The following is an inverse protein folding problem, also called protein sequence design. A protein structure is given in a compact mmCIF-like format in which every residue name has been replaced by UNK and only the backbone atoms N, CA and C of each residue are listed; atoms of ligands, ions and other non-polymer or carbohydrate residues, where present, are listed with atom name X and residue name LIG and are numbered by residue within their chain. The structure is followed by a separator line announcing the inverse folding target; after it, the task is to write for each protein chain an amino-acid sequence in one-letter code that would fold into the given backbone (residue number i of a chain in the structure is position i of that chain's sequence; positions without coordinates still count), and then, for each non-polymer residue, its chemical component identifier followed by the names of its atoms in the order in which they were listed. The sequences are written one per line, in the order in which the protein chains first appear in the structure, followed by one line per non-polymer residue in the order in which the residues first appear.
data_IF_787658806793
#
_entry.id   IF_787658806793
#
_cell.length_a   1.000
_cell.length_b   1.000
_cell.length_c   1.000
_cell.angle_alpha   90.00
_cell.angle_beta   90.00
_cell.angle_gamma   90.00
#
_symmetry.space_group_name_H-M   'P 1'
#
loop_
_entity.id
_entity.type
_entity.pdbx_description
1 polymer ?
#
# COMPACT_ATOMS: atom_id res chain seq x y z
N UNK A 1 4.38 11.50 -8.90
CA UNK A 1 3.18 10.72 -8.45
C UNK A 1 2.33 11.55 -7.84
N UNK A 2 0.67 10.98 -7.73
CA UNK A 2 0.21 11.62 -6.91
C UNK A 2 -0.25 10.66 -5.75
N UNK A 3 0.24 10.82 -4.68
CA UNK A 3 -0.36 10.14 -3.53
C UNK A 3 -1.82 9.59 -3.37
N UNK A 4 -2.90 10.37 -3.75
CA UNK A 4 -4.07 9.74 -3.32
C UNK A 4 -4.01 8.92 -4.68
N UNK A 5 -3.53 8.85 -6.19
CA UNK A 5 -3.55 8.03 -7.21
C UNK A 5 -2.79 6.81 -6.82
N UNK A 6 -1.62 6.61 -6.17
CA UNK A 6 -1.05 5.36 -5.85
C UNK A 6 -2.09 4.54 -4.59
N UNK A 7 -2.15 5.31 -3.52
CA UNK A 7 -2.98 4.78 -2.38
C UNK A 7 -4.30 4.31 -3.49
N UNK A 8 -4.92 4.82 -4.04
CA UNK A 8 -6.09 3.74 -5.10
C UNK A 8 -5.69 2.72 -5.13
N UNK A 9 -4.26 2.95 -6.40
CA UNK A 9 -4.30 1.60 -7.35
C UNK A 9 -3.78 0.67 -6.34
N UNK A 10 -3.25 0.97 -4.67
CA UNK A 10 -2.50 -0.08 -3.75
C UNK A 10 -4.00 -0.40 -3.28
N UNK A 11 -4.80 -0.36 -3.62
CA UNK A 11 -5.77 -0.71 -2.35
C UNK A 11 -6.91 -1.56 -3.44
N UNK A 12 -6.99 -1.17 -4.90
CA UNK A 12 -7.52 -1.96 -5.82
C UNK A 12 -6.56 -3.38 -6.06
N UNK A 13 -5.18 -3.24 -5.38
CA UNK A 13 -4.25 -4.45 -5.21
C UNK A 13 -4.15 -5.28 -4.35
N UNK A 14 -4.67 -4.40 -3.13
CA UNK A 14 -4.76 -4.93 -1.83
C UNK A 14 -6.11 -6.27 -1.69
N UNK A 15 -6.99 -5.63 -2.24
CA UNK A 15 -8.90 -6.25 -2.69
C UNK A 15 -7.84 -7.47 -3.68
N UNK A 16 -6.96 -7.61 -4.29
CA UNK A 16 -6.81 -8.53 -4.88
C UNK A 16 -5.97 -9.67 -4.58
N UNK A 17 -5.67 -9.08 -3.16
CA UNK A 17 -4.49 -10.40 -2.32
C UNK A 17 -2.78 -10.21 -3.07
N UNK A 18 -2.67 -9.23 -3.75
CA UNK A 18 -1.41 -9.08 -4.48
C UNK A 18 -0.50 -8.36 -3.65
N UNK A 19 -0.95 -7.18 -2.16
CA UNK A 19 0.08 -6.29 -1.69
C UNK A 19 -0.36 -6.65 -0.57
N UNK A 20 0.17 -6.20 0.54
CA UNK A 20 -0.66 -6.00 1.61
C UNK A 20 -0.16 -4.31 2.16
N UNK A 21 -0.77 -3.38 2.87
CA UNK A 21 -0.31 -2.08 2.95
C UNK A 21 0.14 -1.84 4.59
N UNK A 22 1.20 -1.66 5.09
CA UNK A 22 1.57 -1.46 6.71
C UNK A 22 1.80 -0.08 7.03
N UNK A 23 1.48 -0.07 8.41
CA UNK A 23 2.00 1.00 9.33
C UNK A 23 3.20 0.59 9.75
N UNK A 24 4.60 1.55 9.66
CA UNK A 24 6.00 0.98 10.17
C UNK A 24 5.89 1.38 11.75
N UNK A 25 7.22 1.56 12.39
CA UNK A 25 7.16 1.68 13.65
C UNK A 25 6.97 3.47 14.13
N UNK A 26 7.18 4.20 12.88
CA UNK A 26 6.68 5.64 13.04
C UNK A 26 4.98 5.98 12.25
N UNK A 27 4.83 6.76 13.06
CA UNK A 27 3.53 7.68 12.34
C UNK A 27 3.15 7.96 10.85
N UNK A 28 4.66 7.88 10.26
CA UNK A 28 5.10 8.59 8.69
C UNK A 28 5.15 7.38 7.99
N UNK A 29 5.58 6.45 8.76
CA UNK A 29 5.98 5.07 7.78
C UNK A 29 4.54 4.20 7.38
N UNK A 30 4.45 4.27 5.75
CA UNK A 30 3.56 3.68 5.37
C UNK A 30 4.24 2.98 4.53
N UNK A 31 4.05 1.46 4.81
CA UNK A 31 5.13 0.61 3.61
C UNK A 31 3.90 -0.32 2.75
N UNK A 32 4.34 -0.75 1.65
CA UNK A 32 3.93 -1.92 0.94
C UNK A 32 4.57 -3.21 0.39
N UNK A 33 3.96 -4.40 1.09
CA UNK A 33 4.58 -5.74 0.67
C UNK A 33 4.01 -6.51 -0.86
N UNK A 34 4.53 -6.53 -1.57
CA UNK A 34 4.21 -7.58 -3.16
C UNK A 34 4.06 -9.08 -2.57
N UNK A 35 3.11 -9.55 -2.87
CA UNK A 35 3.03 -11.02 -3.07
C UNK A 35 3.29 -11.36 -4.31
N UNK A 36 4.36 -12.12 -4.45
CA UNK A 36 4.82 -12.69 -5.49
C UNK A 36 3.83 -13.69 -6.13
#
# INVERSE_FOLDING_TARGET
MDRTVLMRALKLLEQKGKVAIFKGASTDDEGVKFSL
#
